data_IF_716226898868
#
_entry.id   IF_716226898868
#
_cell.length_a   1.000
_cell.length_b   1.000
_cell.length_c   1.000
_cell.angle_alpha   90.00
_cell.angle_beta   90.00
_cell.angle_gamma   90.00
#
_symmetry.space_group_name_H-M   'P 1'
#
loop_
_entity.id
_entity.type
_entity.pdbx_description
1 polymer ?
#
# COMPACT_ATOMS: atom_id res chain seq x y z
N UNK A 1 -6.52 20.93 -0.02
CA UNK A 1 -5.19 20.16 0.07
C UNK A 1 -4.07 20.75 -0.11
N UNK A 2 -3.70 22.31 -0.86
CA UNK A 2 -2.56 22.82 -1.43
C UNK A 2 -1.91 23.24 -0.50
N UNK A 3 -2.52 24.25 0.24
CA UNK A 3 -1.75 24.34 1.76
C UNK A 3 -1.20 23.32 2.59
N UNK A 4 -1.36 22.16 2.56
CA UNK A 4 -1.23 20.77 3.44
C UNK A 4 -0.04 20.18 2.45
N UNK A 5 0.24 20.27 1.03
CA UNK A 5 1.08 20.09 0.22
C UNK A 5 2.21 20.89 0.07
N UNK A 6 2.08 22.25 0.13
CA UNK A 6 2.26 23.30 0.29
C UNK A 6 2.72 23.54 -1.51
N UNK A 7 2.12 23.25 -1.88
CA UNK A 7 1.37 23.40 -3.71
C UNK A 7 0.09 24.66 -3.95
N UNK A 8 0.59 24.75 -5.47
CA UNK A 8 -0.78 25.62 -5.53
C UNK A 8 -1.64 25.10 -5.91
N UNK A 9 -2.58 26.31 -5.23
CA UNK A 9 -4.31 25.58 -5.59
C UNK A 9 -4.56 25.17 -7.07
N UNK A 10 -5.71 24.44 -7.47
CA UNK A 10 -5.94 24.26 -8.44
C UNK A 10 -5.13 22.80 -9.40
N UNK A 11 -3.56 23.09 -8.94
CA UNK A 11 -2.63 22.71 -10.17
C UNK A 11 -2.63 20.91 -9.74
N UNK A 12 -2.63 20.26 -11.07
CA UNK A 12 -2.62 19.07 -11.01
C UNK A 12 -1.34 18.14 -10.39
N UNK A 13 -1.00 17.49 -9.45
CA UNK A 13 0.29 16.76 -9.10
C UNK A 13 0.42 15.17 -9.26
N UNK A 14 1.18 15.43 -10.19
CA UNK A 14 1.97 14.25 -10.59
C UNK A 14 3.56 14.14 -9.81
N UNK A 15 2.87 13.28 -8.99
CA UNK A 15 4.63 12.64 -8.40
C UNK A 15 5.74 11.85 -9.14
N UNK A 16 7.23 12.37 -9.21
CA UNK A 16 7.92 11.69 -9.91
C UNK A 16 7.95 10.12 -9.14
N UNK A 17 7.72 9.09 -10.83
CA UNK A 17 8.15 7.90 -10.11
C UNK A 17 9.26 7.43 -9.39
N UNK A 18 9.97 7.93 -9.11
CA UNK A 18 11.42 7.52 -8.26
C UNK A 18 10.94 8.35 -6.79
N UNK A 19 11.84 7.73 -5.57
CA UNK A 19 12.18 8.31 -4.47
C UNK A 19 13.62 9.32 -5.46
N UNK A 20 13.62 10.15 -5.12
CA UNK A 20 14.72 11.10 -5.97
C UNK A 20 16.03 11.13 -4.84
N UNK A 21 15.82 10.58 -3.59
CA UNK A 21 16.93 9.80 -2.65
C UNK A 21 16.92 8.51 -2.26
N UNK A 22 16.61 7.74 -3.11
CA UNK A 22 16.36 6.02 -3.90
C UNK A 22 16.72 5.82 -4.89
N UNK A 23 18.46 5.53 -5.20
CA UNK A 23 18.74 5.05 -6.34
C UNK A 23 19.41 3.62 -6.04
N UNK A 24 19.42 3.39 -5.08
CA UNK A 24 20.09 1.78 -4.79
C UNK A 24 19.60 1.52 -3.35
N UNK A 25 19.98 0.37 -2.88
CA UNK A 25 19.59 -0.04 -1.88
C UNK A 25 20.19 0.01 -0.45
N UNK A 26 21.73 0.56 -0.70
CA UNK A 26 21.89 1.39 0.41
C UNK A 26 21.70 3.05 0.49
N UNK A 27 21.03 3.48 -0.57
CA UNK A 27 20.04 4.71 -0.44
C UNK A 27 18.92 4.41 0.09
N UNK A 28 17.77 3.60 0.43
CA UNK A 28 17.12 2.93 0.90
C UNK A 28 17.15 2.68 2.74
N UNK A 29 18.53 2.29 3.10
CA UNK A 29 19.10 1.70 4.46
C UNK A 29 19.52 3.24 4.87
N UNK A 30 20.29 4.01 3.70
CA UNK A 30 20.16 5.48 4.60
C UNK A 30 19.09 6.17 4.89
N UNK A 31 17.76 6.57 4.15
CA UNK A 31 16.92 6.87 4.02
C UNK A 31 15.92 5.83 5.54
N UNK A 32 15.70 4.83 5.94
CA UNK A 32 15.27 3.88 7.08
C UNK A 32 16.35 4.83 8.27
N UNK A 33 17.42 4.79 8.10
CA UNK A 33 18.30 5.34 8.79
C UNK A 33 17.61 6.61 9.89
N UNK A 34 17.76 7.82 8.47
CA UNK A 34 17.24 9.34 8.95
C UNK A 34 15.61 9.03 9.20
N UNK A 35 15.09 8.66 9.15
CA UNK A 35 13.58 8.22 9.48
C UNK A 35 13.73 7.52 11.00
N UNK A 36 14.39 6.69 11.18
CA UNK A 36 14.59 6.15 12.73
C UNK A 36 15.10 7.30 13.52
N UNK A 37 16.11 7.96 13.16
CA UNK A 37 16.89 9.37 13.77
C UNK A 37 15.82 10.58 13.97
N UNK A 38 14.72 10.75 13.02
CA UNK A 38 13.93 11.68 13.08
C UNK A 38 12.82 10.98 14.64
N UNK A 39 12.22 10.03 14.35
CA UNK A 39 11.61 8.99 15.20
C UNK A 39 12.01 7.69 15.32
N UNK A 40 12.80 7.62 16.27
CA UNK A 40 12.90 6.27 17.08
C UNK A 40 12.16 5.36 17.54
N UNK A 41 10.95 6.08 17.98
CA UNK A 41 9.73 4.61 18.46
C UNK A 41 8.92 4.26 17.23
N UNK A 42 9.25 4.99 16.09
CA UNK A 42 8.26 4.23 14.61
C UNK A 42 9.16 2.98 14.05
N UNK A 43 7.79 2.56 13.86
CA UNK A 43 8.44 0.98 12.76
C UNK A 43 8.60 1.29 11.70
N UNK A 44 9.73 1.23 10.93
CA UNK A 44 9.83 1.36 9.74
C UNK A 44 9.19 0.63 8.63
N UNK A 45 8.45 0.99 7.69
CA UNK A 45 7.99 -0.27 7.18
C UNK A 45 8.54 0.20 5.56
N UNK A 46 8.47 -1.16 4.35
CA UNK A 46 8.56 -0.38 3.15
C UNK A 46 7.34 -1.52 2.54
N UNK A 47 6.85 -0.50 1.42
CA UNK A 47 5.74 -1.12 0.53
C UNK A 47 6.40 -1.73 -0.95
N UNK A 48 6.40 -2.64 -0.91
CA UNK A 48 6.84 -3.40 -2.18
C UNK A 48 5.43 -4.01 -2.93
N UNK A 49 5.27 -3.58 -4.20
CA UNK A 49 4.71 -4.56 -5.36
C UNK A 49 5.18 -6.06 -5.66
N UNK A 50 3.93 -6.86 -5.60
CA UNK A 50 4.29 -8.36 -6.17
C UNK A 50 4.87 -8.20 -7.49
N UNK A 51 6.29 -8.89 -7.79
CA UNK A 51 6.51 -8.99 -8.95
C UNK A 51 7.35 -10.53 -8.84
N UNK A 52 8.01 -10.76 -10.02
CA UNK A 52 9.04 -12.02 -9.67
C UNK A 52 10.68 -11.43 -9.12
N UNK A 53 11.16 -12.20 -8.06
CA UNK A 53 12.29 -11.82 -7.76
C UNK A 53 12.20 -10.35 -6.34
N UNK A 54 10.45 -10.06 -6.06
CA UNK A 54 10.65 -9.43 -4.79
C UNK A 54 11.27 -9.60 -3.38
N UNK A 55 11.51 -10.87 -3.62
CA UNK A 55 12.04 -11.97 -2.11
C UNK A 55 13.76 -11.17 -1.87
N UNK A 56 14.11 -11.15 -3.17
CA UNK A 56 15.59 -10.93 -3.55
C UNK A 56 15.30 -9.55 -2.85
N UNK A 57 14.61 -8.71 -3.08
CA UNK A 57 14.75 -7.08 -3.18
C UNK A 57 14.42 -6.91 -1.19
N UNK A 58 13.62 -7.56 -1.21
CA UNK A 58 13.00 -8.08 0.40
C UNK A 58 14.15 -8.24 1.09
N UNK A 59 15.17 -9.32 0.95
CA UNK A 59 16.45 -9.83 1.51
C UNK A 59 16.75 -8.36 1.78
N UNK A 60 17.34 -7.38 1.02
CA UNK A 60 17.94 -6.07 0.93
C UNK A 60 17.44 -5.29 1.54
N UNK A 61 15.93 -5.56 1.66
CA UNK A 61 14.80 -4.03 2.72
C UNK A 61 15.20 -4.49 4.13
N UNK A 62 14.93 -5.91 4.39
CA UNK A 62 15.38 -6.79 5.84
C UNK A 62 16.95 -6.04 6.33
N UNK A 63 17.64 -6.26 5.32
CA UNK A 63 19.28 -5.95 6.11
C UNK A 63 19.36 -4.50 5.83
N UNK A 64 18.87 -3.40 5.34
CA UNK A 64 18.46 -2.17 5.14
C UNK A 64 17.31 -1.74 6.74
N UNK A 65 17.55 -2.59 7.76
CA UNK A 65 16.74 -2.72 9.15
C UNK A 65 15.45 -2.35 8.67
N UNK A 66 14.68 -2.16 7.65
CA UNK A 66 13.27 -2.05 7.87
C UNK A 66 12.82 -3.19 9.19
N UNK A 67 11.85 -2.65 9.61
CA UNK A 67 11.23 -3.55 10.76
C UNK A 67 9.98 -4.27 10.14
N UNK A 68 9.01 -3.15 8.81
CA UNK A 68 7.95 -3.79 8.38
C UNK A 68 8.29 -4.44 6.99
N UNK A 69 7.82 -4.88 6.43
CA UNK A 69 7.53 -5.24 4.72
C UNK A 69 6.44 -5.21 3.82
N UNK A 70 5.31 -4.28 3.37
CA UNK A 70 4.59 -4.73 2.64
C UNK A 70 4.15 -5.49 1.14
N UNK A 71 3.95 -6.52 0.56
CA UNK A 71 4.10 -6.95 -0.48
C UNK A 71 2.78 -6.88 -0.70
N UNK A 72 2.67 -5.56 -1.89
CA UNK A 72 0.92 -5.48 -2.61
C UNK A 72 0.64 -6.25 -3.80
N UNK A 73 -0.67 -6.90 -3.75
CA UNK A 73 -0.93 -7.48 -5.06
C UNK A 73 -1.37 -6.60 -6.65
N UNK A 74 -1.20 -6.99 -7.54
CA UNK A 74 -1.45 -6.25 -8.89
C UNK A 74 -3.20 -5.59 -8.76
N UNK A 75 -3.49 -6.34 -8.40
CA UNK A 75 -5.08 -6.09 -7.73
C UNK A 75 -5.53 -4.98 -7.03
N UNK A 76 -4.79 -4.22 -6.02
CA UNK A 76 -4.59 -3.09 -5.17
C UNK A 76 -5.84 -1.77 -5.79
N UNK A 77 -6.46 -1.18 -5.15
CA UNK A 77 -7.45 -0.26 -5.72
C UNK A 77 -6.33 1.28 -5.75
N UNK A 78 -6.68 2.02 -6.18
CA UNK A 78 -6.25 3.58 -7.04
C UNK A 78 -7.22 4.26 -7.17
N UNK A 79 -7.01 6.12 -6.88
CA UNK A 79 -8.18 6.94 -6.95
C UNK A 79 -8.12 7.69 -8.45
N UNK A 80 -6.78 7.34 -9.03
CA UNK A 80 -6.44 8.01 -10.11
C UNK A 80 -4.79 6.70 -10.93
N UNK A 81 -5.22 6.24 -11.73
CA UNK A 81 -3.90 5.72 -12.68
C UNK A 81 -4.43 5.81 -13.32
N UNK A 82 -3.50 5.27 -14.80
CA UNK A 82 -3.80 4.80 -16.41
C UNK A 82 -4.57 3.41 -16.02
N UNK A 83 -4.81 3.32 -17.19
CA UNK A 83 -5.94 1.99 -17.32
C UNK A 83 -4.44 0.94 -18.01
N UNK A 84 -3.17 1.31 -18.18
CA UNK A 84 -2.43 -0.04 -18.85
C UNK A 84 -1.80 -0.01 -17.40
N UNK A 85 -1.83 1.12 -16.28
CA UNK A 85 -0.49 0.67 -15.45
C UNK A 85 -1.55 -0.28 -14.33
N UNK A 86 -2.78 -0.61 -14.41
CA UNK A 86 -4.41 -0.73 -13.44
C UNK A 86 -4.19 -2.37 -14.16
N UNK A 87 -4.29 -2.75 -15.78
CA UNK A 87 -4.24 -4.02 -16.09
C UNK A 87 -2.58 -4.69 -16.47
N UNK A 88 -1.58 -3.79 -16.24
CA UNK A 88 -0.65 -4.50 -17.33
C UNK A 88 1.10 -4.47 -16.11
N UNK A 89 0.44 -3.78 -14.88
CA UNK A 89 1.92 -4.12 -14.20
C UNK A 89 1.23 -4.89 -12.68
N UNK A 90 2.44 -5.58 -11.98
CA UNK A 90 2.85 -6.32 -10.69
C UNK A 90 2.14 -7.58 -11.17
N UNK A 91 2.06 -8.57 -9.92
CA UNK A 91 1.47 -9.94 -9.97
C UNK A 91 0.58 -10.53 -8.36
N UNK A 92 -0.08 -11.26 -8.90
CA UNK A 92 -0.81 -12.08 -7.79
C UNK A 92 -0.02 -11.44 -5.88
N UNK A 93 -0.41 -11.24 -5.05
CA UNK A 93 0.27 -11.34 -3.68
C UNK A 93 0.47 -12.18 -3.01
N UNK A 94 -0.40 -13.35 -3.55
CA UNK A 94 0.29 -14.92 -2.85
C UNK A 94 1.44 -14.87 -3.73
N UNK A 95 1.71 -15.22 -4.35
CA UNK A 95 2.91 -15.18 -5.21
C UNK A 95 4.16 -14.29 -4.75
N UNK A 96 4.08 -13.32 -4.15
CA UNK A 96 5.19 -12.37 -4.29
C UNK A 96 5.09 -12.72 -2.42
N UNK A 97 3.76 -12.95 -1.43
CA UNK A 97 4.30 -13.31 -0.25
C UNK A 97 4.69 -14.30 0.02
N UNK A 98 4.96 -15.38 -1.32
CA UNK A 98 5.33 -17.00 -0.34
C UNK A 98 6.69 -16.64 -1.41
N UNK A 99 7.10 -16.05 -1.96
CA UNK A 99 8.66 -15.63 -2.46
C UNK A 99 9.26 -15.05 -1.41
N UNK A 100 8.65 -13.93 -1.14
CA UNK A 100 9.53 -12.72 0.16
C UNK A 100 9.45 -14.12 1.46
N UNK A 101 8.69 -14.52 1.86
CA UNK A 101 8.32 -15.85 3.07
C UNK A 101 9.61 -16.53 2.69
N UNK A 102 9.95 -17.23 1.39
CA UNK A 102 10.43 -18.33 1.29
C UNK A 102 11.91 -17.46 1.41
N UNK A 103 12.22 -16.81 0.90
CA UNK A 103 13.79 -15.75 0.66
C UNK A 103 13.69 -15.51 1.83
N UNK A 104 13.10 -14.84 2.74
CA UNK A 104 14.06 -14.47 4.05
C UNK A 104 14.36 -15.60 4.74
N UNK A 105 13.22 -16.54 4.87
CA UNK A 105 13.53 -17.60 5.37
C UNK A 105 15.07 -18.14 5.12
N UNK A 106 15.16 -18.46 3.62
CA UNK A 106 16.82 -19.35 3.32
C UNK A 106 17.64 -18.52 3.37
N UNK A 107 17.52 -17.30 3.79
CA UNK A 107 18.61 -16.02 4.27
C UNK A 107 18.68 -15.82 5.77
N UNK A 108 17.81 -16.40 6.51
CA UNK A 108 17.73 -16.14 7.73
C UNK A 108 17.74 -14.61 8.50
N UNK A 109 16.78 -14.00 7.97
CA UNK A 109 15.87 -12.57 7.92
C UNK A 109 14.64 -12.85 7.76
N UNK A 110 13.86 -13.72 8.03
CA UNK A 110 12.52 -13.47 8.21
C UNK A 110 12.39 -13.12 9.87
N UNK A 111 13.01 -13.44 10.74
CA UNK A 111 12.81 -12.87 11.88
C UNK A 111 12.83 -11.52 12.32
N UNK A 112 13.45 -10.83 11.32
CA UNK A 112 13.48 -9.56 11.25
C UNK A 112 12.88 -8.50 11.26
N UNK A 113 11.64 -9.00 10.21
CA UNK A 113 10.43 -8.18 9.99
C UNK A 113 9.47 -9.00 9.64
N UNK A 114 8.19 -8.38 10.12
CA UNK A 114 6.69 -8.11 9.96
C UNK A 114 6.61 -8.03 8.52
N UNK A 115 5.96 -9.01 7.99
CA UNK A 115 5.50 -9.39 6.94
C UNK A 115 4.00 -8.81 6.59
N UNK A 116 3.58 -8.19 5.84
CA UNK A 116 2.03 -7.77 5.42
C UNK A 116 1.55 -8.12 3.91
N UNK A 117 0.49 -8.86 3.67
CA UNK A 117 -0.31 -8.41 2.64
C UNK A 117 -1.19 -7.89 2.42
N UNK A 118 -1.12 -7.06 0.91
CA UNK A 118 -2.23 -6.55 0.80
C UNK A 118 -2.26 -6.57 -1.01
N UNK A 119 -3.70 -6.43 -1.35
CA UNK A 119 -4.03 -6.31 -2.63
C UNK A 119 -5.79 -7.28 -2.47
N UNK A 120 -6.52 -6.64 -2.62
CA UNK A 120 -8.31 -6.88 -2.42
C UNK A 120 -8.43 -8.39 -1.20
N UNK A 121 -7.52 -8.18 -0.06
CA UNK A 121 -8.09 -9.18 0.83
C UNK A 121 -9.21 -8.29 1.53
N UNK A 122 -10.67 -9.73 1.21
CA UNK A 122 -11.97 -9.04 1.29
C UNK A 122 -12.47 -9.98 2.50
N UNK A 123 -12.27 -11.68 2.49
CA UNK A 123 -12.79 -12.20 3.29
C UNK A 123 -11.58 -12.87 4.21
N UNK A 124 -12.56 -13.19 5.64
CA UNK A 124 -11.79 -14.31 6.40
C UNK A 124 -10.76 -15.29 5.25
N UNK A 125 -11.42 -16.63 4.53
CA UNK A 125 -10.76 -16.78 3.40
C UNK A 125 -8.87 -16.53 3.34
N UNK A 126 -9.72 -15.08 2.67
CA UNK A 126 -8.34 -14.41 2.02
C UNK A 126 -6.80 -14.47 3.01
N UNK A 127 -7.75 -13.86 4.42
CA UNK A 127 -6.68 -13.58 5.57
C UNK A 127 -6.03 -15.03 5.55
N UNK A 128 -6.72 -16.26 5.98
CA UNK A 128 -6.45 -17.57 6.32
C UNK A 128 -5.18 -17.79 5.41
N UNK A 129 -5.43 -17.88 3.88
CA UNK A 129 -4.36 -18.33 2.82
C UNK A 129 -3.26 -17.25 2.69
N UNK A 130 -3.52 -16.00 3.15
CA UNK A 130 -2.12 -14.87 3.45
C UNK A 130 -1.21 -15.34 4.34
N UNK A 131 -1.85 -15.76 5.37
CA UNK A 131 -1.11 -16.22 7.13
C UNK A 131 -0.32 -17.55 6.52
N UNK A 132 -1.11 -18.81 5.91
CA UNK A 132 -0.73 -19.95 6.02
C UNK A 132 0.71 -19.74 4.68
N UNK A 133 1.14 -18.23 3.66
CA UNK A 133 1.78 -18.16 2.70
C UNK A 133 2.77 -17.69 3.25
N UNK A 134 2.43 -17.13 4.78
CA UNK A 134 3.73 -16.67 5.35
C UNK A 134 3.04 -15.16 5.65
N UNK A 135 2.20 -14.24 5.29
CA UNK A 135 1.90 -12.87 6.14
C UNK A 135 1.72 -12.97 7.80
N UNK A 136 2.36 -11.92 8.20
CA UNK A 136 1.92 -11.89 9.84
C UNK A 136 0.89 -10.85 10.00
N UNK A 137 0.86 -10.05 8.73
CA UNK A 137 -0.42 -8.76 8.96
C UNK A 137 -1.19 -8.58 7.76
N UNK A 138 -2.07 -8.33 7.93
CA UNK A 138 -3.24 -8.23 6.73
C UNK A 138 -3.66 -6.44 6.14
N UNK A 139 -3.48 -6.01 4.94
CA UNK A 139 -4.36 -4.63 4.65
C UNK A 139 -5.37 -5.16 3.91
N UNK A 140 -6.63 -4.36 4.57
CA UNK A 140 -7.29 -3.86 4.01
C UNK A 140 -8.12 -2.29 3.85
N UNK A 141 -8.27 -2.03 2.35
CA UNK A 141 -8.57 -1.12 1.59
C UNK A 141 -9.93 -0.82 1.41
N UNK A 142 -10.20 -1.41 -0.24
CA UNK A 142 -11.26 -1.66 -0.85
C UNK A 142 -12.94 -1.74 -0.04
N UNK A 143 -12.25 -2.75 0.21
CA UNK A 143 -13.69 -3.54 1.27
C UNK A 143 -14.04 -2.71 2.80
N UNK A 144 -13.13 -2.39 3.56
CA UNK A 144 -13.76 -0.92 4.29
C UNK A 144 -14.71 0.57 3.66
N UNK A 145 -13.66 0.92 2.37
CA UNK A 145 -14.36 1.56 1.45
C UNK A 145 -15.78 1.16 0.91
N UNK A 146 -16.21 0.45 0.84
CA UNK A 146 -17.25 -0.16 0.45
C UNK A 146 -18.07 0.10 1.51
N UNK A 147 -17.93 -0.58 2.79
CA UNK A 147 -18.59 -0.71 4.02
C UNK A 147 -18.79 0.99 4.61
N UNK A 148 -18.47 1.63 3.75
CA UNK A 148 -18.09 3.54 4.21
C UNK A 148 -19.58 3.82 3.14
N UNK A 149 -19.52 3.05 2.38
CA UNK A 149 -20.64 3.47 1.23
C UNK A 149 -20.43 3.50 0.27
N UNK A 150 -19.54 3.26 -0.27
CA UNK A 150 -18.48 2.95 -2.05
C UNK A 150 -19.71 2.34 -3.05
N UNK A 151 -19.82 2.60 -3.77
CA UNK A 151 -20.60 1.97 -5.10
C UNK A 151 -19.97 1.46 -5.91
N UNK A 152 -18.61 1.85 -5.71
CA UNK A 152 -17.93 1.11 -6.94
C UNK A 152 -18.25 1.52 -8.77
N UNK A 153 -18.38 2.46 -8.18
CA UNK A 153 -18.61 3.57 -9.46
C UNK A 153 -17.60 3.95 -10.33
N UNK A 154 -16.31 3.64 -9.83
CA UNK A 154 -14.86 3.86 -10.69
C UNK A 154 -14.61 5.40 -11.41
N UNK A 155 -15.12 6.33 -10.86
CA UNK A 155 -15.10 7.76 -11.38
C UNK A 155 -14.37 8.69 -10.26
N UNK A 156 -13.41 7.86 -9.14
CA UNK A 156 -13.14 8.85 -8.58
C UNK A 156 -11.65 9.65 -8.56
N UNK A 157 -11.70 9.57 -10.16
CA UNK A 157 -10.37 10.89 -10.35
C UNK A 157 -11.33 11.95 -11.15
N UNK A 158 -12.40 12.03 -11.38
CA UNK A 158 -12.88 12.93 -11.88
C UNK A 158 -14.06 13.55 -10.68
N UNK A 159 -13.34 13.85 -9.48
CA UNK A 159 -13.99 14.54 -8.27
C UNK A 159 -15.31 14.65 -8.28
N UNK A 160 -16.37 13.68 -8.93
CA UNK A 160 -17.84 13.24 -8.89
C UNK A 160 -18.35 12.28 -7.88
N UNK A 161 -17.33 12.04 -6.53
CA UNK A 161 -18.34 10.80 -6.44
C UNK A 161 -19.59 10.88 -5.62
N UNK A 162 -20.28 10.23 -5.74
CA UNK A 162 -21.99 10.82 -5.64
C UNK A 162 -22.32 10.25 -4.04
N UNK A 163 -21.57 9.66 -3.07
CA UNK A 163 -21.58 9.17 -1.67
C UNK A 163 -20.29 10.31 -1.06
N UNK A 164 -19.56 10.87 -1.90
CA UNK A 164 -19.08 11.53 -0.71
C UNK A 164 -17.73 11.44 -0.35
N UNK A 165 -17.10 10.12 -1.05
CA UNK A 165 -16.16 9.45 -0.30
C UNK A 165 -14.52 9.67 -1.34
N UNK A 166 -14.41 9.91 -2.44
CA UNK A 166 -13.87 10.22 -3.57
C UNK A 166 -13.94 11.66 -4.02
N UNK A 167 -13.94 12.75 -3.55
CA UNK A 167 -14.30 13.93 -3.81
C UNK A 167 -14.10 14.94 -3.10
N UNK A 168 -13.64 16.13 -3.29
CA UNK A 168 -13.28 17.38 -2.86
C UNK A 168 -14.30 18.75 -2.98
N UNK A 169 -15.35 18.02 -3.68
CA UNK A 169 -16.70 18.68 -4.11
C UNK A 169 -17.28 19.13 -2.68
N UNK A 170 -17.33 20.30 -2.21
CA UNK A 170 -18.59 20.66 -0.48
C UNK A 170 -19.57 20.02 -0.75
N UNK A 171 -20.24 20.15 -1.95
CA UNK A 171 -21.40 19.45 -1.73
C UNK A 171 -21.78 18.15 -1.70
N UNK A 172 -21.02 17.46 -2.66
CA UNK A 172 -20.41 15.77 -2.59
C UNK A 172 -20.34 15.15 -1.66
N UNK A 173 -19.51 16.06 -0.89
CA UNK A 173 -18.75 15.35 0.67
C UNK A 173 -19.87 15.47 1.28
N UNK A 174 -21.04 16.54 1.61
CA UNK A 174 -22.30 16.70 2.60
C UNK A 174 -23.53 15.13 1.99
N UNK A 175 -22.41 14.29 1.44
CA UNK A 175 -23.47 13.20 1.21
C UNK A 175 -23.05 11.63 1.78
N UNK A 176 -21.43 12.01 2.36
CA UNK A 176 -20.92 11.15 3.37
C UNK A 176 -21.57 10.86 4.79
N UNK A 177 -22.17 9.31 4.88
CA UNK A 177 -22.66 8.76 5.75
C UNK A 177 -21.82 7.98 6.44
N UNK A 178 -20.70 7.51 6.10
CA UNK A 178 -19.93 6.63 6.61
C UNK A 178 -19.82 6.87 8.09
N UNK A 179 -19.57 5.73 8.87
CA UNK A 179 -19.16 5.93 10.65
C UNK A 179 -18.82 4.73 10.91
N UNK A 180 -17.83 5.55 11.84
CA UNK A 180 -16.42 4.33 12.66
C UNK A 180 -16.92 3.10 12.87
N UNK A 181 -18.19 3.27 13.57
CA UNK A 181 -18.98 1.74 13.82
C UNK A 181 -19.78 1.19 11.83
N UNK A 182 -19.53 0.14 12.04
CA UNK A 182 -20.59 -0.26 11.10
C UNK A 182 -21.64 -0.88 12.17
N UNK A 183 -23.10 -0.62 11.79
CA UNK A 183 -24.17 -1.22 12.09
C UNK A 183 -24.40 -2.60 11.15
N UNK A 184 -24.31 -3.76 11.57
CA UNK A 184 -24.43 -4.61 11.00
C UNK A 184 -26.50 -4.86 11.11
#
# INVERSE_FOLDING_TARGET
IAKTRHSIPGVGLISPPPHHDIYSIEDLAELIYDLKCANPSARISVKLVSEVGVGVVASGVAKGKAEHITISGHDGGTGASSWTGIKGAGLPWELGIAETHQTLVQNDLRSRVVLQADGQIRTGFDVVVAAILGADEFGFSTAPLIVLGCTMMRKCHLNTCPVGIATQDPELRKKFEGKPRAYG
#
